data_IF_333270893716
#
_entry.id   IF_333270893716
#
_cell.length_a   1.000
_cell.length_b   1.000
_cell.length_c   1.000
_cell.angle_alpha   90.00
_cell.angle_beta   90.00
_cell.angle_gamma   90.00
#
_symmetry.space_group_name_H-M   'P 1'
#
loop_
_entity.id
_entity.type
_entity.pdbx_description
1 polymer ?
#
# COMPACT_ATOMS: atom_id res chain seq x y z
N UNK A 1 -30.02 -19.80 -10.22
CA UNK A 1 -29.20 -18.84 -9.91
C UNK A 1 -27.96 -18.77 -9.29
N UNK A 2 -26.73 -18.86 -10.09
CA UNK A 2 -25.61 -19.05 -9.59
C UNK A 2 -25.36 -17.52 -8.66
N UNK A 3 -24.64 -17.84 -7.36
CA UNK A 3 -24.33 -17.18 -6.49
C UNK A 3 -22.70 -16.75 -6.72
N UNK A 4 -22.66 -15.73 -7.05
CA UNK A 4 -21.23 -15.34 -8.01
C UNK A 4 -20.77 -14.55 -6.69
N UNK A 5 -19.68 -15.67 -5.98
CA UNK A 5 -19.53 -15.25 -4.70
C UNK A 5 -17.94 -15.04 -5.50
N UNK A 6 -17.65 -13.52 -5.66
CA UNK A 6 -16.60 -12.89 -6.07
C UNK A 6 -15.40 -13.32 -5.43
N UNK A 7 -14.33 -14.01 -5.67
CA UNK A 7 -13.14 -14.25 -5.24
C UNK A 7 -12.46 -13.20 -5.55
N UNK A 8 -12.37 -12.45 -4.47
CA UNK A 8 -11.34 -11.32 -4.18
C UNK A 8 -10.09 -11.89 -4.17
N UNK A 9 -9.22 -12.43 -4.76
CA UNK A 9 -7.81 -12.83 -5.05
C UNK A 9 -6.70 -11.92 -3.86
N UNK A 10 -6.60 -11.68 -2.93
CA UNK A 10 -6.13 -10.70 -2.01
C UNK A 10 -4.44 -11.37 -2.53
N UNK A 11 -3.97 -10.71 -2.72
CA UNK A 11 -2.48 -11.25 -3.37
C UNK A 11 -1.55 -10.28 -2.23
N UNK A 12 -1.00 -11.20 -1.50
CA UNK A 12 -0.17 -10.80 0.23
C UNK A 12 1.21 -10.64 -0.47
N UNK A 13 1.84 -9.19 -0.55
CA UNK A 13 3.32 -9.06 -0.44
C UNK A 13 3.98 -9.22 0.80
N UNK A 14 4.60 -9.99 0.89
CA UNK A 14 5.92 -10.23 1.92
C UNK A 14 7.03 -9.48 1.86
N UNK A 15 7.25 -8.56 3.43
CA UNK A 15 8.34 -8.16 3.16
C UNK A 15 9.69 -9.34 3.75
N UNK A 16 10.56 -9.82 2.91
CA UNK A 16 11.58 -10.66 3.36
C UNK A 16 13.11 -9.71 3.54
N UNK A 17 13.00 -8.58 4.03
CA UNK A 17 13.89 -7.78 3.83
C UNK A 17 14.08 -7.70 6.06
N UNK A 18 15.29 -7.97 6.39
CA UNK A 18 15.50 -8.20 7.75
C UNK A 18 15.43 -6.49 8.58
N UNK A 19 16.14 -5.86 7.97
CA UNK A 19 16.79 -4.45 8.83
C UNK A 19 14.55 -3.63 8.56
N UNK A 20 14.42 -3.66 7.14
CA UNK A 20 12.51 -3.19 6.99
C UNK A 20 11.91 -4.02 7.81
N UNK A 21 11.65 -4.87 8.31
CA UNK A 21 10.81 -5.78 8.96
C UNK A 21 11.36 -4.99 10.60
N UNK A 22 12.31 -4.62 10.62
CA UNK A 22 12.42 -4.63 12.21
C UNK A 22 12.12 -3.37 12.54
N UNK A 23 12.39 -2.12 11.43
CA UNK A 23 11.52 -0.63 11.43
C UNK A 23 10.20 -1.11 11.89
N UNK A 24 9.64 -1.72 10.62
CA UNK A 24 7.97 -2.10 11.03
C UNK A 24 7.59 -2.08 12.33
N UNK A 25 8.56 -3.32 12.73
CA UNK A 25 8.27 -3.78 14.40
C UNK A 25 8.49 -2.60 15.34
N UNK A 26 9.34 -1.91 15.14
CA UNK A 26 9.67 -0.79 15.93
C UNK A 26 8.66 0.70 16.27
N UNK A 27 8.16 0.79 14.70
CA UNK A 27 7.35 1.53 14.48
C UNK A 27 5.91 1.34 15.48
N UNK A 28 5.29 0.14 14.89
CA UNK A 28 3.94 -0.32 15.50
C UNK A 28 4.27 -0.86 17.38
N UNK A 29 5.59 -0.69 18.13
CA UNK A 29 5.56 -1.33 19.34
C UNK A 29 5.60 0.45 20.43
N UNK A 30 5.58 1.65 19.12
CA UNK A 30 6.01 2.86 19.51
C UNK A 30 4.52 3.53 19.92
N UNK A 31 4.08 3.93 20.72
CA UNK A 31 2.44 4.95 20.64
C UNK A 31 2.46 6.23 19.62
N UNK A 32 1.51 6.12 18.42
CA UNK A 32 1.47 7.42 17.66
C UNK A 32 2.53 7.48 16.52
N UNK A 33 3.72 6.66 16.39
CA UNK A 33 4.93 7.01 15.69
C UNK A 33 4.58 6.28 13.91
N UNK A 34 3.73 5.13 14.34
CA UNK A 34 3.05 4.87 12.84
C UNK A 34 2.11 5.33 12.59
N UNK A 35 1.07 6.26 13.22
CA UNK A 35 0.31 7.35 12.74
C UNK A 35 1.44 8.43 11.85
N UNK A 36 2.11 8.88 12.53
CA UNK A 36 3.02 9.76 12.37
C UNK A 36 3.63 10.02 11.01
N UNK A 37 4.39 8.52 10.86
CA UNK A 37 4.61 7.75 9.20
C UNK A 37 3.66 7.76 8.05
N UNK A 38 2.82 7.60 8.67
CA UNK A 38 1.65 7.38 7.79
C UNK A 38 1.11 8.66 7.00
N UNK A 39 1.11 9.80 8.02
CA UNK A 39 0.40 10.83 7.53
C UNK A 39 1.20 11.62 6.64
N UNK A 40 2.81 11.72 7.09
CA UNK A 40 3.96 11.74 6.38
C UNK A 40 3.64 11.38 5.17
N UNK A 41 3.47 10.17 4.69
CA UNK A 41 3.77 9.40 3.39
C UNK A 41 2.32 9.98 2.34
N UNK A 42 1.42 9.76 3.18
CA UNK A 42 0.33 10.82 2.63
C UNK A 42 0.44 12.18 2.38
N UNK A 43 0.85 13.32 2.91
CA UNK A 43 0.96 14.46 2.50
C UNK A 43 2.12 14.41 1.70
N UNK A 44 3.55 13.49 1.35
CA UNK A 44 4.00 13.34 0.32
C UNK A 44 3.49 12.85 -1.15
N UNK A 45 1.99 11.91 -1.25
CA UNK A 45 1.54 11.59 -2.26
C UNK A 45 0.39 12.76 -2.26
N UNK A 46 0.10 13.15 -1.51
CA UNK A 46 -1.10 15.09 -2.00
C UNK A 46 -2.21 14.02 -1.74
N UNK A 47 -2.78 12.81 -1.04
CA UNK A 47 -3.70 11.99 -1.21
C UNK A 47 -3.52 11.33 0.13
N UNK A 48 -5.28 11.42 0.94
CA UNK A 48 -5.11 10.67 2.20
C UNK A 48 -5.55 8.88 1.51
N UNK A 49 -5.48 8.14 1.70
CA UNK A 49 -5.24 6.66 0.58
C UNK A 49 -5.92 5.77 1.90
N UNK A 50 -5.50 5.79 3.31
CA UNK A 50 -6.15 4.98 4.02
C UNK A 50 -6.96 5.00 5.02
N UNK A 51 -8.23 4.73 5.65
CA UNK A 51 -8.94 4.62 6.84
C UNK A 51 -7.73 3.85 8.38
N UNK A 52 -6.82 3.73 8.43
CA UNK A 52 -6.00 3.12 9.23
C UNK A 52 -4.52 2.83 8.62
N UNK A 53 -3.53 3.17 10.07
CA UNK A 53 -2.15 2.56 9.42
C UNK A 53 -1.72 1.33 10.40
N UNK A 54 -1.41 0.85 9.61
CA UNK A 54 -1.13 -1.34 9.99
C UNK A 54 0.68 -0.55 9.24
N UNK A 55 1.00 -2.07 9.57
CA UNK A 55 2.70 -2.21 9.06
C UNK A 55 2.70 -2.67 7.42
N UNK A 56 1.59 -3.35 6.81
CA UNK A 56 0.95 -2.92 5.59
C UNK A 56 0.99 -1.87 4.74
N UNK A 57 0.07 -0.81 5.25
CA UNK A 57 0.29 0.28 4.82
C UNK A 57 1.11 1.19 4.82
N UNK A 58 2.12 1.32 5.41
CA UNK A 58 3.52 1.81 5.70
C UNK A 58 4.34 1.25 4.72
N UNK A 59 4.35 -0.15 4.47
CA UNK A 59 5.00 -0.84 3.41
C UNK A 59 4.43 -0.31 1.87
N UNK A 60 2.86 -0.22 1.75
CA UNK A 60 2.47 0.19 0.80
C UNK A 60 2.68 1.62 0.07
N UNK A 61 2.05 2.63 1.00
CA UNK A 61 2.45 4.07 1.36
C UNK A 61 4.05 4.35 0.54
N UNK A 62 5.28 3.62 1.58
CA UNK A 62 6.67 3.79 0.76
C UNK A 62 6.71 3.66 -0.26
N UNK A 63 5.99 2.51 -0.81
CA UNK A 63 6.66 1.80 -2.01
C UNK A 63 5.91 2.71 -3.02
N UNK A 64 4.42 3.28 -3.16
CA UNK A 64 3.93 4.18 -3.63
C UNK A 64 5.33 5.83 -3.78
N UNK A 65 5.45 5.92 -2.97
CA UNK A 65 6.38 7.62 -2.27
C UNK A 65 7.58 6.85 -2.96
N UNK A 66 8.05 6.18 -3.14
CA UNK A 66 9.31 5.55 -3.42
C UNK A 66 9.18 5.84 -5.03
N UNK A 67 7.92 5.30 -5.76
CA UNK A 67 7.68 5.31 -7.12
C UNK A 67 6.96 6.46 -7.74
N UNK A 68 6.83 7.27 -7.27
CA UNK A 68 6.26 8.62 -7.38
C UNK A 68 7.80 9.51 -7.61
N UNK A 69 8.75 9.56 -6.54
CA UNK A 69 9.73 10.23 -6.81
C UNK A 69 11.13 9.81 -7.64
N UNK A 70 11.16 8.44 -8.24
CA UNK A 70 11.88 7.68 -8.65
C UNK A 70 11.54 7.64 -10.36
N UNK A 71 10.12 7.48 -10.51
CA UNK A 71 9.56 7.26 -12.08
C UNK A 71 8.08 7.39 -12.17
N UNK A 72 7.91 8.98 -11.95
CA UNK A 72 6.24 9.37 -11.90
C UNK A 72 5.50 8.65 -13.00
N UNK A 73 5.62 8.77 -14.16
CA UNK A 73 5.11 8.27 -15.23
C UNK A 73 4.70 6.79 -15.28
N UNK A 74 5.27 6.23 -14.15
CA UNK A 74 4.88 4.49 -13.71
C UNK A 74 3.41 4.53 -13.08
N UNK A 75 3.34 6.24 -12.27
CA UNK A 75 2.25 5.70 -11.69
C UNK A 75 0.82 6.20 -12.48
N UNK A 76 0.93 6.45 -13.42
CA UNK A 76 -0.18 6.37 -14.27
C UNK A 76 -0.37 5.23 -15.38
N UNK A 77 0.73 4.42 -15.02
CA UNK A 77 -0.01 2.60 -15.40
C UNK A 77 -1.11 1.76 -14.12
N UNK A 78 -0.51 2.61 -12.72
CA UNK A 78 -1.39 2.03 -11.89
C UNK A 78 -2.63 2.25 -11.90
N UNK A 79 -3.19 3.07 -12.65
CA UNK A 79 -5.00 3.29 -12.38
C UNK A 79 -5.16 2.55 -13.99
N UNK A 80 -4.26 2.50 -15.03
CA UNK A 80 -4.66 1.31 -16.07
C UNK A 80 -4.88 0.03 -15.36
N UNK A 81 -3.49 -0.77 -14.63
CA UNK A 81 -3.89 -1.68 -14.38
C UNK A 81 -4.59 -2.31 -13.20
N UNK A 82 -4.82 -1.23 -12.47
CA UNK A 82 -6.45 -1.20 -11.67
C UNK A 82 -7.61 -1.65 -12.48
N UNK A 83 -7.45 -1.07 -13.70
CA UNK A 83 -8.69 -1.15 -14.79
C UNK A 83 -8.79 -2.33 -14.94
N UNK A 84 -7.49 -3.21 -15.64
CA UNK A 84 -7.55 -3.97 -16.38
C UNK A 84 -8.03 -5.54 -15.54
N UNK A 85 -7.11 -5.14 -14.21
CA UNK A 85 -7.37 -6.27 -13.20
C UNK A 85 -9.25 -6.37 -13.02
N UNK A 86 -9.33 -5.20 -12.36
CA UNK A 86 -11.33 -5.30 -12.47
C UNK A 86 -11.65 -6.09 -13.33
N UNK A 87 -11.64 -5.83 -14.39
CA UNK A 87 -12.25 -6.35 -16.31
C UNK A 87 -11.62 -7.97 -15.86
N UNK A 88 -10.49 -8.54 -15.61
CA UNK A 88 -10.47 -9.85 -15.79
C UNK A 88 -11.29 -10.48 -14.47
N UNK A 89 -11.78 -9.58 -13.24
CA UNK A 89 -12.62 -10.56 -12.61
C UNK A 89 -13.94 -10.29 -12.86
N UNK A 90 -14.87 -9.72 -13.34
CA UNK A 90 -15.65 -9.92 -13.72
C UNK A 90 -16.19 -11.37 -14.59
#
# INVERSE_FOLDING_TARGET
MSDGTLSNSSTTIAVCDQPIAALLAALDESDGEMDGVSHALEESLGRELSDGFDRSEIARLAFRVGIETTAPEKMGKLSDAIGKHAQQNI
#
